data_IF_202244295458
#
_entry.id   IF_202244295458
#
_cell.length_a   1.000
_cell.length_b   1.000
_cell.length_c   1.000
_cell.angle_alpha   90.00
_cell.angle_beta   90.00
_cell.angle_gamma   90.00
#
_symmetry.space_group_name_H-M   'P 1'
#
loop_
_entity.id
_entity.type
_entity.pdbx_description
1 polymer ?
#
# COMPACT_ATOMS: atom_id res chain seq x y z
N UNK A 1 5.76 30.08 -0.95
CA UNK A 1 6.71 29.19 -0.23
C UNK A 1 6.37 27.81 -1.04
N UNK A 2 6.96 26.83 -1.94
CA UNK A 2 6.66 25.67 -2.53
C UNK A 2 7.88 24.68 -1.60
N UNK A 3 6.79 23.93 -1.12
CA UNK A 3 6.72 22.59 -0.05
C UNK A 3 7.03 21.48 -1.04
N UNK A 4 8.28 21.37 -1.62
CA UNK A 4 8.51 19.93 -2.22
C UNK A 4 8.47 18.61 -1.19
N UNK A 5 7.19 17.97 -1.36
CA UNK A 5 7.62 16.61 -0.77
C UNK A 5 7.96 15.73 -1.75
N UNK A 6 9.51 15.14 -1.18
CA UNK A 6 10.55 14.36 -1.55
C UNK A 6 10.12 13.22 -0.93
N UNK A 7 9.23 12.34 -1.40
CA UNK A 7 8.44 10.98 -1.33
C UNK A 7 10.40 9.97 -1.30
N UNK A 8 10.69 9.98 -0.47
CA UNK A 8 11.60 8.74 -0.03
C UNK A 8 11.11 7.03 -0.22
N UNK A 9 11.30 6.60 -1.51
CA UNK A 9 11.15 5.27 -1.51
C UNK A 9 12.41 4.79 -0.70
N UNK A 10 11.96 3.97 -0.02
CA UNK A 10 12.81 3.27 0.86
C UNK A 10 12.79 1.94 -0.11
N UNK A 11 14.11 1.76 -0.63
CA UNK A 11 14.40 0.30 -1.30
C UNK A 11 15.15 -0.61 -0.26
N UNK A 12 13.73 -1.71 -0.09
CA UNK A 12 14.84 -3.10 0.63
C UNK A 12 15.58 -3.37 0.03
N UNK A 13 16.93 -3.46 -0.42
CA UNK A 13 17.97 -4.35 -0.75
C UNK A 13 18.30 -5.63 0.10
N UNK A 14 17.17 -6.53 -0.65
CA UNK A 14 17.95 -7.63 -0.08
C UNK A 14 19.09 -8.28 -0.72
N UNK A 15 20.39 -7.91 0.12
CA UNK A 15 21.96 -8.90 -0.56
C UNK A 15 21.60 -10.35 -0.70
N UNK A 16 21.74 -10.89 -1.97
CA UNK A 16 22.48 -12.62 -1.44
C UNK A 16 23.84 -11.88 -1.71
N UNK A 17 24.56 -12.67 -0.31
CA UNK A 17 25.43 -13.13 -0.35
C UNK A 17 26.57 -14.32 -0.64
N UNK A 18 27.23 -13.45 -2.01
CA UNK A 18 28.40 -15.08 -2.86
C UNK A 18 29.55 -14.40 -2.11
N UNK A 19 30.22 -15.48 -1.64
CA UNK A 19 31.73 -15.67 -1.73
C UNK A 19 32.95 -14.59 -1.65
N UNK A 20 33.83 -14.76 -0.40
CA UNK A 20 34.96 -14.71 -0.15
C UNK A 20 35.64 -12.85 -0.97
N UNK A 21 36.33 -12.42 0.11
CA UNK A 21 37.21 -12.10 0.30
C UNK A 21 37.67 -11.71 2.11
N UNK A 22 38.67 -11.84 2.57
CA UNK A 22 38.92 -11.27 4.14
C UNK A 22 39.48 -10.06 4.31
N UNK A 23 38.57 -9.20 4.43
CA UNK A 23 38.87 -7.98 5.30
C UNK A 23 38.46 -7.64 6.84
N UNK A 24 39.57 -7.51 7.60
CA UNK A 24 39.35 -7.29 8.90
C UNK A 24 38.65 -6.07 8.92
N UNK A 25 37.60 -5.84 9.17
CA UNK A 25 36.94 -4.91 9.54
C UNK A 25 35.91 -5.04 9.87
N UNK A 26 35.30 -5.47 11.44
CA UNK A 26 33.97 -5.98 11.65
C UNK A 26 32.88 -4.86 11.24
N UNK A 27 32.36 -5.30 9.87
CA UNK A 27 31.06 -4.48 9.58
C UNK A 27 30.38 -4.42 10.96
N UNK A 28 30.43 -3.27 11.14
CA UNK A 28 28.99 -2.62 12.46
C UNK A 28 27.23 -3.15 11.47
N UNK A 29 27.17 -4.41 11.39
CA UNK A 29 25.72 -4.89 11.37
C UNK A 29 25.24 -4.24 12.11
N UNK A 30 24.61 -2.84 11.95
CA UNK A 30 23.99 -2.66 12.56
C UNK A 30 21.96 -2.33 11.88
N UNK A 31 21.66 -3.35 12.24
CA UNK A 31 20.33 -4.33 11.88
C UNK A 31 19.38 -2.65 12.06
N UNK A 32 19.34 -1.95 10.91
CA UNK A 32 17.94 -1.26 10.28
C UNK A 32 17.04 -1.47 10.86
N UNK A 33 16.10 -1.43 12.12
CA UNK A 33 14.91 -1.64 12.28
C UNK A 33 14.22 -0.99 10.91
N UNK A 34 12.96 -2.01 10.44
CA UNK A 34 11.69 -1.61 9.36
C UNK A 34 11.04 -0.62 9.92
N UNK A 35 11.13 0.81 9.50
CA UNK A 35 10.03 1.76 9.20
C UNK A 35 8.86 0.89 9.68
N UNK A 36 7.59 2.20 10.75
CA UNK A 36 6.73 1.72 10.56
C UNK A 36 5.90 1.96 9.23
N UNK A 37 5.01 1.73 8.39
CA UNK A 37 3.87 2.45 8.02
C UNK A 37 3.09 3.52 7.93
N UNK A 38 3.78 4.32 8.01
CA UNK A 38 2.64 5.77 7.80
C UNK A 38 1.44 5.70 7.92
N UNK A 39 0.22 6.61 8.34
CA UNK A 39 -1.02 6.42 7.87
C UNK A 39 -1.42 6.66 6.45
N UNK A 40 -2.24 6.07 5.89
CA UNK A 40 -2.62 6.34 4.43
C UNK A 40 -3.35 7.79 4.60
N UNK A 41 -3.13 9.31 3.80
CA UNK A 41 -3.35 10.16 3.98
C UNK A 41 -4.65 10.54 3.63
N UNK A 42 -5.67 11.35 4.00
CA UNK A 42 -6.99 11.34 3.41
C UNK A 42 -6.75 12.35 2.46
N UNK A 43 -8.07 12.32 1.28
CA UNK A 43 -8.00 12.75 0.03
C UNK A 43 -8.51 13.92 0.04
N UNK A 44 -8.53 15.21 -0.78
CA UNK A 44 -8.73 16.41 -0.27
C UNK A 44 -10.44 16.39 -0.98
N UNK A 45 -10.99 17.58 0.13
CA UNK A 45 -12.82 17.81 -0.56
C UNK A 45 -13.45 18.69 -0.52
N UNK A 46 -12.06 19.76 -0.52
CA UNK A 46 -12.69 20.89 -0.75
C UNK A 46 -12.30 21.52 -1.60
N UNK A 47 -12.44 20.88 -2.56
CA UNK A 47 -12.18 21.03 -4.22
C UNK A 47 -13.45 21.86 -5.14
N UNK A 48 -12.95 22.68 -5.83
CA UNK A 48 -14.63 23.32 -6.39
C UNK A 48 -13.88 23.51 -8.44
N UNK A 49 -12.92 23.04 -8.31
CA UNK A 49 -12.03 23.81 -9.89
C UNK A 49 -11.91 22.53 -10.24
N UNK A 50 -12.29 22.57 -12.12
CA UNK A 50 -12.09 20.97 -12.92
C UNK A 50 -10.43 21.33 -12.83
N UNK A 51 -9.79 22.37 -13.36
CA UNK A 51 -7.89 22.07 -13.54
C UNK A 51 -7.33 21.46 -11.94
N UNK A 52 -7.88 22.40 -10.59
CA UNK A 52 -7.35 21.68 -9.16
C UNK A 52 -7.60 19.78 -9.63
N UNK A 53 -8.35 19.54 -9.92
CA UNK A 53 -9.06 17.94 -10.07
C UNK A 53 -8.15 16.92 -10.86
N UNK A 54 -7.87 17.51 -12.36
CA UNK A 54 -7.23 17.37 -12.72
C UNK A 54 -5.96 17.15 -12.44
N UNK A 55 -5.16 17.99 -12.08
CA UNK A 55 -4.04 18.01 -10.79
C UNK A 55 -3.90 16.69 -10.24
N UNK A 56 -4.95 16.66 -9.79
CA UNK A 56 -5.10 15.73 -8.02
C UNK A 56 -5.28 14.32 -8.71
N UNK A 57 -6.05 13.98 -9.92
CA UNK A 57 -6.41 12.88 -10.92
C UNK A 57 -4.79 12.42 -10.85
N UNK A 58 -3.72 13.46 -11.81
CA UNK A 58 -2.93 12.96 -12.65
C UNK A 58 -1.81 12.09 -11.36
N UNK A 59 -1.29 13.50 -9.87
CA UNK A 59 -0.79 12.55 -8.73
C UNK A 59 -1.29 11.74 -8.27
N UNK A 60 -2.70 11.29 -8.36
CA UNK A 60 -2.88 9.94 -7.67
C UNK A 60 -2.87 9.04 -8.71
N UNK A 61 -2.71 9.20 -9.98
CA UNK A 61 -2.43 7.94 -11.26
C UNK A 61 -0.89 7.91 -10.81
N UNK A 62 0.30 8.60 -10.61
CA UNK A 62 1.62 8.52 -10.70
C UNK A 62 1.76 7.68 -9.26
N UNK A 63 1.52 8.24 -7.82
CA UNK A 63 1.49 7.59 -6.51
C UNK A 63 1.09 6.17 -6.75
N UNK A 64 -0.25 6.04 -7.44
CA UNK A 64 -0.78 4.73 -7.92
C UNK A 64 0.36 3.80 -8.72
N UNK A 65 0.76 3.92 -9.67
CA UNK A 65 2.07 3.40 -10.22
C UNK A 65 3.50 3.20 -9.29
N UNK A 66 3.56 4.17 -8.91
CA UNK A 66 4.52 3.76 -7.36
C UNK A 66 4.05 2.19 -6.63
N UNK A 67 2.78 2.06 -6.37
CA UNK A 67 2.22 1.32 -5.45
C UNK A 67 2.64 0.12 -6.13
N UNK A 68 1.99 -0.26 -7.33
CA UNK A 68 1.40 -1.35 -8.21
C UNK A 68 2.95 -2.25 -8.50
N UNK A 69 3.70 -0.99 -9.00
CA UNK A 69 5.33 -1.25 -9.12
C UNK A 69 5.99 -2.33 -8.18
N UNK A 70 5.47 -1.66 -6.75
CA UNK A 70 5.99 -1.81 -5.29
C UNK A 70 4.98 -3.37 -5.03
N UNK A 71 3.63 -3.54 -5.14
CA UNK A 71 3.19 -4.93 -5.21
C UNK A 71 3.89 -5.64 -5.91
N UNK A 72 4.28 -5.57 -7.38
CA UNK A 72 4.40 -6.38 -8.23
C UNK A 72 5.81 -7.19 -8.04
N UNK A 73 6.20 -6.34 -7.28
CA UNK A 73 7.77 -7.22 -6.64
C UNK A 73 7.89 -7.93 -5.69
N UNK A 74 6.90 -8.07 -4.88
CA UNK A 74 6.15 -8.98 -3.54
C UNK A 74 5.71 -10.18 -4.74
N UNK A 75 6.02 -11.36 -3.36
CA UNK A 75 5.30 -12.68 -4.18
C UNK A 75 3.78 -13.01 -3.68
N UNK A 76 2.79 -13.29 -4.48
CA UNK A 76 1.87 -13.32 -3.80
C UNK A 76 1.52 -14.17 -2.99
N UNK A 77 0.72 -13.91 -1.84
CA UNK A 77 0.19 -14.69 -0.82
C UNK A 77 -0.53 -16.01 -0.90
N UNK A 78 -0.68 -16.87 -0.12
CA UNK A 78 -1.38 -18.23 -0.75
C UNK A 78 -2.61 -18.42 -0.51
N UNK A 79 -3.51 -18.12 -1.24
CA UNK A 79 -4.96 -17.61 -1.54
C UNK A 79 -5.83 -18.82 -1.31
N UNK A 80 -5.15 -20.07 -0.56
CA UNK A 80 -5.96 -21.08 0.24
C UNK A 80 -5.61 -21.07 1.70
N UNK A 81 -5.13 -20.15 2.05
CA UNK A 81 -4.76 -19.52 3.13
C UNK A 81 -6.01 -18.42 4.28
N UNK A 82 -6.36 -18.84 5.25
CA UNK A 82 -7.12 -17.62 5.95
C UNK A 82 -8.01 -17.21 5.38
N UNK A 83 -8.30 -15.61 5.15
CA UNK A 83 -9.20 -15.17 3.99
C UNK A 83 -8.66 -14.72 2.55
N UNK A 84 -6.98 -15.31 2.48
CA UNK A 84 -6.92 -14.29 1.53
C UNK A 84 -7.08 -14.53 -0.09
N UNK A 85 -7.96 -15.53 -0.08
CA UNK A 85 -8.70 -15.46 -1.19
C UNK A 85 -9.87 -13.89 -1.75
N UNK A 86 -10.63 -13.65 -0.43
CA UNK A 86 -11.42 -12.74 -0.41
C UNK A 86 -10.02 -11.24 -0.28
N UNK A 87 -9.11 -11.38 0.08
CA UNK A 87 -8.48 -10.38 0.12
C UNK A 87 -7.74 -10.45 -1.62
N UNK A 88 -7.69 -11.43 -2.38
CA UNK A 88 -7.36 -11.36 -3.74
C UNK A 88 -8.15 -10.56 -4.70
N UNK A 89 -9.43 -11.13 -4.08
CA UNK A 89 -10.68 -10.90 -5.01
C UNK A 89 -10.90 -9.26 -5.12
N UNK A 90 -11.03 -8.51 -3.32
CA UNK A 90 -10.80 -7.09 -3.49
C UNK A 90 -9.42 -6.50 -3.81
N UNK A 91 -8.15 -6.87 -4.13
CA UNK A 91 -7.51 -6.55 -5.11
C UNK A 91 -7.19 -6.27 -6.25
N UNK A 92 -8.10 -7.47 -7.15
CA UNK A 92 -7.90 -7.54 -8.30
C UNK A 92 -9.20 -7.02 -8.42
N UNK A 93 -10.68 -6.78 -8.06
CA UNK A 93 -11.44 -5.47 -8.06
C UNK A 93 -11.52 -4.29 -8.15
N UNK A 94 -10.41 -4.06 -7.36
CA UNK A 94 -10.04 -2.59 -6.84
C UNK A 94 -8.91 -2.33 -8.51
N UNK A 95 -8.28 -2.79 -8.63
CA UNK A 95 -7.49 -3.01 -9.61
C UNK A 95 -7.53 -2.90 -11.73
N UNK A 96 -8.89 -3.55 -11.43
CA UNK A 96 -9.96 -3.39 -12.55
C UNK A 96 -10.68 -2.56 -12.71
N UNK A 97 -11.59 -1.72 -11.56
CA UNK A 97 -12.16 -0.28 -11.28
C UNK A 97 -10.94 0.90 -11.65
N UNK A 98 -10.06 0.77 -11.02
CA UNK A 98 -8.84 1.78 -11.38
C UNK A 98 -8.33 1.79 -12.47
N UNK A 99 -8.57 0.60 -13.18
CA UNK A 99 -7.93 0.75 -14.90
C UNK A 99 -8.93 1.60 -15.62
N UNK A 100 -10.06 0.90 -15.46
CA UNK A 100 -11.48 1.26 -16.00
C UNK A 100 -11.60 3.34 -15.91
N UNK A 101 -11.09 3.54 -14.60
CA UNK A 101 -11.44 5.14 -14.48
C UNK A 101 -10.19 5.57 -15.18
N UNK A 102 -8.86 5.34 -15.29
CA UNK A 102 -8.16 6.08 -15.69
C UNK A 102 -7.98 5.76 -17.19
N UNK A 103 -8.81 4.77 -17.99
CA UNK A 103 -9.28 4.79 -19.23
C UNK A 103 -10.29 6.03 -19.68
N UNK A 104 -11.40 5.61 -18.43
CA UNK A 104 -12.65 6.78 -18.92
C UNK A 104 -12.07 8.20 -18.80
N UNK A 105 -10.90 8.27 -17.25
CA UNK A 105 -10.69 9.82 -17.45
C UNK A 105 -9.55 10.50 -18.77
N UNK A 106 -8.73 9.60 -19.31
CA UNK A 106 -8.34 9.89 -20.69
C UNK A 106 -8.16 9.95 -21.62
N UNK A 107 -9.84 9.30 -22.12
CA UNK A 107 -10.46 9.41 -23.16
C UNK A 107 -11.18 11.01 -23.17
N UNK A 108 -11.88 11.48 -21.78
CA UNK A 108 -12.47 13.01 -21.32
C UNK A 108 -11.39 14.03 -20.83
N UNK A 109 -10.55 13.98 -20.89
CA UNK A 109 -9.07 14.81 -19.92
C UNK A 109 -9.55 15.99 -20.08
N UNK A 110 -9.51 16.39 -21.56
CA UNK A 110 -10.07 17.53 -22.30
C UNK A 110 -11.14 18.08 -21.72
N UNK A 111 -12.06 17.84 -21.67
CA UNK A 111 -13.83 18.16 -21.72
C UNK A 111 -14.69 17.61 -20.30
N UNK A 112 -13.73 16.98 -19.39
CA UNK A 112 -14.35 16.20 -18.20
C UNK A 112 -14.93 17.42 -17.35
N UNK A 113 -15.91 17.35 -16.70
CA UNK A 113 -16.84 18.61 -15.46
C UNK A 113 -16.38 18.10 -14.68
N UNK A 114 -16.68 18.86 -13.61
CA UNK A 114 -15.95 19.43 -12.73
C UNK A 114 -16.90 17.86 -11.90
N UNK A 115 -17.98 17.17 -11.89
CA UNK A 115 -18.55 16.56 -10.77
C UNK A 115 -17.66 15.06 -11.08
N UNK A 116 -17.59 14.45 -12.85
CA UNK A 116 -16.76 13.61 -12.80
C UNK A 116 -15.51 13.56 -12.75
N UNK A 117 -14.92 14.83 -12.84
CA UNK A 117 -13.45 14.56 -12.04
C UNK A 117 -13.12 14.28 -10.81
N UNK A 118 -13.94 15.01 -9.87
CA UNK A 118 -14.06 15.16 -8.69
C UNK A 118 -14.28 13.51 -8.26
N UNK A 119 -15.23 12.30 -8.93
CA UNK A 119 -16.10 11.66 -8.39
C UNK A 119 -14.40 10.45 -9.57
N UNK A 120 -14.14 11.08 -10.18
CA UNK A 120 -12.84 10.05 -11.02
C UNK A 120 -11.53 10.08 -9.76
N UNK A 121 -10.96 10.98 -8.81
CA UNK A 121 -10.59 11.32 -7.80
C UNK A 121 -10.85 10.81 -6.73
N UNK A 122 -11.68 11.09 -6.28
CA UNK A 122 -11.84 10.10 -5.04
C UNK A 122 -12.21 8.16 -5.06
N UNK A 123 -12.70 7.72 -6.33
CA UNK A 123 -12.99 6.46 -6.77
C UNK A 123 -10.92 5.90 -6.97
N UNK A 124 -10.61 7.20 -7.48
CA UNK A 124 -9.16 6.37 -8.02
C UNK A 124 -8.43 6.33 -6.42
N UNK A 125 -8.75 7.54 -5.80
CA UNK A 125 -7.85 7.13 -4.27
C UNK A 125 -8.17 6.04 -3.88
N UNK A 126 -9.87 6.10 -3.86
CA UNK A 126 -10.08 4.63 -2.56
C UNK A 126 -9.69 2.90 -3.37
N UNK A 127 -9.80 2.93 -4.84
CA UNK A 127 -9.48 1.97 -5.53
C UNK A 127 -8.14 1.64 -5.80
N UNK A 128 -7.57 2.99 -6.07
CA UNK A 128 -6.58 2.69 -6.46
C UNK A 128 -4.72 3.10 -5.31
N UNK A 129 -5.43 3.93 -4.75
CA UNK A 129 -4.42 4.41 -4.00
C UNK A 129 -4.34 3.00 -2.30
N UNK A 130 -6.28 3.47 -1.81
CA UNK A 130 -6.22 2.89 -0.55
C UNK A 130 -5.82 1.23 -0.27
N UNK A 131 -6.59 0.40 -1.46
CA UNK A 131 -5.92 -0.57 -2.00
C UNK A 131 -4.98 -1.50 -2.31
N UNK A 132 -4.29 -0.61 -2.89
CA UNK A 132 -2.57 -0.67 -3.24
C UNK A 132 -1.77 -0.72 -2.02
N UNK A 133 -2.09 0.18 -1.21
CA UNK A 133 -1.54 0.22 0.18
C UNK A 133 -1.80 -1.64 1.26
N UNK A 134 -3.48 -1.26 1.15
CA UNK A 134 -3.33 -2.71 1.54
C UNK A 134 -2.76 -4.02 0.94
N UNK A 135 -3.02 -4.16 -0.06
CA UNK A 135 -2.24 -5.21 -0.99
C UNK A 135 -1.41 -5.52 -0.65
N UNK A 136 0.06 -4.33 -0.67
CA UNK A 136 1.22 -4.23 0.01
C UNK A 136 1.68 -4.60 1.08
N UNK A 137 0.63 -3.91 2.37
CA UNK A 137 1.06 -4.40 3.45
C UNK A 137 0.51 -6.01 3.60
N UNK A 138 -0.52 -6.75 2.86
CA UNK A 138 -0.80 -8.02 3.00
C UNK A 138 0.43 -9.31 1.95
N UNK A 139 0.96 -8.46 1.47
CA UNK A 139 2.17 -9.43 0.96
C UNK A 139 3.43 -9.26 1.36
N UNK A 140 3.94 -8.30 1.99
CA UNK A 140 4.80 -7.71 2.86
C UNK A 140 4.72 -8.83 4.67
N UNK A 141 3.18 -8.48 4.90
CA UNK A 141 3.52 -9.68 6.10
C UNK A 141 2.96 -11.28 5.65
N UNK A 142 2.85 -11.60 4.67
CA UNK A 142 3.10 -12.60 4.16
C UNK A 142 4.48 -13.33 3.79
N UNK A 143 5.26 -12.29 3.22
CA UNK A 143 7.06 -12.51 3.84
C UNK A 143 7.19 -12.60 5.02
N UNK A 144 7.13 -11.28 5.70
CA UNK A 144 7.40 -12.07 7.52
C UNK A 144 7.09 -13.47 7.71
N UNK A 145 5.57 -13.47 7.77
CA UNK A 145 5.09 -14.96 8.27
C UNK A 145 5.86 -16.12 7.88
N UNK A 146 6.49 -16.24 6.37
CA UNK A 146 7.38 -17.10 5.87
C UNK A 146 9.02 -16.97 6.33
N UNK A 147 9.55 -15.63 6.93
CA UNK A 147 10.76 -15.58 7.67
C UNK A 147 10.45 -15.99 8.77
N UNK A 148 9.30 -15.57 9.19
CA UNK A 148 9.17 -16.40 10.78
C UNK A 148 8.24 -17.29 11.54
N UNK A 149 8.17 -18.34 10.56
CA UNK A 149 7.77 -19.51 10.71
C UNK A 149 6.78 -20.35 11.64
N UNK A 150 7.41 -20.18 12.86
CA UNK A 150 6.96 -20.43 14.47
C UNK A 150 6.37 -19.03 15.17
N UNK A 151 6.85 -18.10 14.45
CA UNK A 151 5.70 -16.86 15.22
C UNK A 151 4.28 -16.80 14.90
N UNK A 152 3.66 -17.56 15.81
CA UNK A 152 1.99 -17.46 15.76
C UNK A 152 1.29 -15.65 15.84
N UNK A 153 1.74 -14.88 16.58
CA UNK A 153 1.19 -13.77 16.50
C UNK A 153 1.76 -12.98 15.21
N UNK A 154 2.05 -12.89 14.56
CA UNK A 154 2.27 -12.57 12.92
C UNK A 154 1.11 -13.55 11.96
N UNK A 155 1.00 -14.67 12.21
CA UNK A 155 0.22 -15.11 11.68
C UNK A 155 -1.43 -14.88 12.15
N UNK A 156 -1.87 -14.42 13.37
CA UNK A 156 -2.59 -14.41 14.41
C UNK A 156 -3.69 -12.55 13.65
N UNK A 157 -2.42 -11.75 13.66
CA UNK A 157 -2.14 -10.72 12.89
C UNK A 157 -2.73 -10.26 11.62
N UNK A 158 -2.26 -11.35 10.96
CA UNK A 158 -2.16 -11.58 9.26
C UNK A 158 -3.76 -11.63 9.00
N UNK A 159 -4.41 -13.32 9.88
CA UNK A 159 -5.77 -13.89 9.61
C UNK A 159 -6.91 -13.08 10.18
N UNK A 160 -6.24 -11.72 11.35
CA UNK A 160 -7.44 -10.62 11.62
C UNK A 160 -7.63 -9.45 10.49
N UNK A 161 -6.62 -9.51 9.91
CA UNK A 161 -6.69 -7.84 9.33
C UNK A 161 -6.74 -8.25 7.64
N UNK A 162 -6.02 -8.69 7.27
CA UNK A 162 -6.06 -9.16 5.53
C UNK A 162 -6.89 -10.25 4.96
N UNK A 163 -8.56 -9.39 5.14
CA UNK A 163 -9.60 -10.32 4.78
C UNK A 163 -10.44 -9.88 3.84
N UNK A 164 -10.23 -8.46 3.17
CA UNK A 164 -10.90 -8.30 2.01
C UNK A 164 -12.31 -7.49 2.59
N UNK A 165 -12.76 -7.56 3.89
CA UNK A 165 -14.14 -7.16 4.50
C UNK A 165 -13.75 -5.57 3.93
N UNK A 166 -12.75 -4.55 3.95
CA UNK A 166 -12.96 -3.33 3.91
C UNK A 166 -13.34 -2.63 2.51
N UNK A 167 -13.56 -3.91 1.42
CA UNK A 167 -14.33 -3.68 0.43
C UNK A 167 -15.93 -3.18 0.64
N UNK A 168 -16.48 -3.45 1.94
CA UNK A 168 -17.80 -2.69 2.20
C UNK A 168 -18.04 -1.30 2.74
N UNK A 169 -16.75 -0.94 2.42
CA UNK A 169 -16.37 0.56 3.16
C UNK A 169 -16.03 1.31 2.30
N UNK A 170 -16.69 2.39 2.17
CA UNK A 170 -16.79 3.78 1.20
C UNK A 170 -16.30 5.28 1.97
N UNK A 171 -15.52 6.15 0.53
CA UNK A 171 -15.69 7.30 1.48
C UNK A 171 -14.44 7.82 2.12
N UNK A 172 -13.86 9.30 2.27
CA UNK A 172 -12.85 9.85 3.17
C UNK A 172 -12.96 9.14 4.60
N UNK A 173 -13.95 9.67 5.38
CA UNK A 173 -13.72 9.88 6.49
C UNK A 173 -14.25 8.61 7.34
N UNK A 174 -14.78 7.48 6.55
CA UNK A 174 -15.03 6.63 7.12
C UNK A 174 -14.24 5.37 6.52
N UNK A 175 -13.59 5.11 5.34
CA UNK A 175 -12.80 3.94 5.12
C UNK A 175 -11.24 4.53 5.33
N UNK A 176 -11.41 5.58 5.13
CA UNK A 176 -9.62 5.86 5.46
C UNK A 176 -9.36 6.03 6.84
N UNK A 177 -9.99 6.42 7.19
CA UNK A 177 -9.92 6.05 9.22
C UNK A 177 -9.69 4.56 9.69
N UNK A 178 -10.92 4.01 9.37
CA UNK A 178 -10.94 2.53 9.70
C UNK A 178 -9.69 1.68 9.10
N UNK A 179 -9.08 1.90 7.88
CA UNK A 179 -8.09 1.58 7.24
C UNK A 179 -6.99 1.85 7.93
N UNK A 180 -6.53 3.08 8.50
CA UNK A 180 -5.44 3.36 9.41
C UNK A 180 -5.31 2.85 10.90
N UNK A 181 -6.86 2.96 11.27
CA UNK A 181 -6.88 2.13 12.76
C UNK A 181 -6.92 0.71 12.95
N UNK A 182 -7.11 0.39 11.83
CA UNK A 182 -7.49 -0.94 12.40
C UNK A 182 -6.32 -1.94 10.60
N UNK A 183 -5.84 -1.81 10.03
CA UNK A 183 -5.14 -1.97 8.99
C UNK A 183 -3.65 -1.82 8.79
N UNK A 184 -3.61 -0.38 8.98
CA UNK A 184 -2.33 0.37 9.18
C UNK A 184 -1.29 -0.22 10.66
N UNK A 185 -2.82 0.05 11.50
CA UNK A 185 -2.15 0.07 13.01
C UNK A 185 -1.92 -1.78 13.06
N UNK A 186 -2.68 -2.52 12.50
CA UNK A 186 -2.45 -4.21 13.09
C UNK A 186 -0.97 -4.05 12.07
N UNK A 187 -0.52 -3.81 11.20
CA UNK A 187 0.71 -4.01 10.03
C UNK A 187 1.76 -3.74 11.15
N UNK A 188 1.54 -2.58 11.29
CA UNK A 188 2.84 -1.80 12.32
C UNK A 188 3.02 -2.74 13.67
N UNK A 189 1.90 -3.39 14.37
CA UNK A 189 2.02 -4.44 15.27
C UNK A 189 2.75 -5.67 14.59
N UNK A 190 3.35 -5.91 13.26
CA UNK A 190 3.86 -6.88 12.40
C UNK A 190 5.08 -6.63 12.59
N UNK A 191 5.53 -5.44 11.98
CA UNK A 191 6.73 -4.72 12.00
C UNK A 191 7.24 -4.38 13.63
N UNK A 192 6.65 -4.33 14.72
CA UNK A 192 7.31 -4.56 15.57
C UNK A 192 7.79 -5.91 15.96
N UNK A 193 7.05 -7.04 15.94
CA UNK A 193 7.25 -7.94 16.24
C UNK A 193 8.35 -8.15 15.61
N UNK A 194 8.61 -8.35 13.91
CA UNK A 194 9.72 -8.69 13.05
C UNK A 194 10.70 -8.13 13.71
N UNK A 195 10.81 -6.21 14.35
CA UNK A 195 12.16 -5.85 14.22
C UNK A 195 12.49 -6.49 15.96
N UNK A 196 12.04 -6.91 16.60
CA UNK A 196 12.31 -8.00 17.39
C UNK A 196 13.01 -9.16 17.69
N UNK A 197 12.51 -9.80 16.56
CA UNK A 197 12.71 -11.06 15.89
C UNK A 197 13.90 -10.84 15.28
N UNK A 198 14.32 -9.90 14.61
CA UNK A 198 15.97 -9.50 14.15
C UNK A 198 16.97 -9.12 15.02
N UNK A 199 16.72 -8.31 16.30
CA UNK A 199 17.65 -8.32 17.35
C UNK A 199 18.22 -9.27 17.76
#
# INVERSE_FOLDING_TARGET
MKHYFIFTVIALAISFATGCKKDDSTPENTKKDIPHKENIAYYKTDVNDVSAYKVLVDQTVAEYNILLAAVDKLPQYPKDKYKYARQDYAWTEGKRISNELLQNYNNKKSNIDVALAKKTYEDLYQYGIVYAHIELMARQAEVYRKQYPTNTEIENLIKATFDGLYTTQEGNEHFIKSTNEEIVANYNKIINIVNKLKS
#
